data_IF_714873414348
#
_entry.id   IF_714873414348
#
_cell.length_a   1.000
_cell.length_b   1.000
_cell.length_c   1.000
_cell.angle_alpha   90.00
_cell.angle_beta   90.00
_cell.angle_gamma   90.00
#
_symmetry.space_group_name_H-M   'P 1'
#
loop_
_entity.id
_entity.type
_entity.pdbx_description
1 polymer ?
#
# COMPACT_ATOMS: atom_id res chain seq x y z
N UNK A 1 -24.05 -0.33 -6.64
CA UNK A 1 -22.34 0.51 -5.47
C UNK A 1 -21.65 -0.87 -6.46
N UNK A 2 -20.73 -0.67 -6.69
CA UNK A 2 -19.75 -1.35 -7.28
C UNK A 2 -18.69 -1.95 -5.97
N UNK A 3 -18.66 -3.01 -5.60
CA UNK A 3 -17.90 -3.55 -4.36
C UNK A 3 -16.48 -4.06 -4.83
N UNK A 4 -15.57 -3.40 -4.96
CA UNK A 4 -13.77 -4.21 -4.80
C UNK A 4 -13.07 -4.23 -3.54
N UNK A 5 -12.41 -5.64 -3.91
CA UNK A 5 -11.46 -6.35 -2.84
C UNK A 5 -10.02 -5.73 -3.39
N UNK A 6 -8.49 -5.37 -2.23
CA UNK A 6 -8.13 -5.62 -2.76
C UNK A 6 -6.83 -6.07 -2.06
N UNK A 7 -6.14 -6.62 -2.46
CA UNK A 7 -5.40 -7.29 -1.83
C UNK A 7 -3.73 -7.29 -1.95
N UNK A 8 -2.57 -7.36 -1.23
CA UNK A 8 -1.31 -7.55 -1.71
C UNK A 8 -1.02 -8.83 -1.45
N UNK A 9 -0.65 -9.52 -2.50
CA UNK A 9 -0.37 -11.19 -2.52
C UNK A 9 1.51 -11.11 -2.39
N UNK A 10 1.95 -10.41 -3.11
CA UNK A 10 3.40 -10.43 -3.38
C UNK A 10 4.53 -9.48 -3.40
N UNK A 11 5.84 -9.13 -3.38
CA UNK A 11 6.55 -7.79 -3.52
C UNK A 11 7.94 -8.21 -4.03
N UNK A 12 7.93 -7.18 -5.36
CA UNK A 12 9.57 -7.55 -6.16
C UNK A 12 10.25 -6.57 -6.31
N UNK A 13 11.15 -6.70 -6.61
CA UNK A 13 12.38 -5.57 -6.90
C UNK A 13 12.17 -5.47 -8.77
N UNK A 14 11.80 -4.66 -9.11
CA UNK A 14 11.72 -4.22 -10.57
C UNK A 14 13.43 -4.04 -11.32
N UNK A 15 13.34 -4.83 -11.81
CA UNK A 15 15.34 -5.15 -12.51
C UNK A 15 14.91 -4.14 -13.25
N UNK A 16 16.23 -3.24 -13.67
CA UNK A 16 16.95 -2.56 -14.50
C UNK A 16 16.39 -1.08 -14.76
N UNK A 17 15.48 -0.83 -13.43
CA UNK A 17 15.21 0.42 -13.09
C UNK A 17 16.32 1.41 -12.91
N UNK A 18 16.31 2.95 -13.59
CA UNK A 18 17.32 3.93 -13.30
C UNK A 18 16.72 4.37 -11.62
N UNK A 19 15.90 4.34 -11.27
CA UNK A 19 15.92 4.33 -9.65
C UNK A 19 15.16 3.42 -8.83
N UNK A 20 15.66 3.02 -7.57
CA UNK A 20 14.97 1.81 -6.62
C UNK A 20 13.06 1.99 -6.77
N UNK A 21 12.96 0.34 -7.10
CA UNK A 21 11.41 0.64 -7.42
C UNK A 21 10.82 -0.93 -7.05
N UNK A 22 9.66 -1.13 -5.94
CA UNK A 22 9.31 -1.85 -5.82
C UNK A 22 7.58 -2.01 -6.34
N UNK A 23 7.52 -3.30 -6.88
CA UNK A 23 6.36 -3.47 -7.81
C UNK A 23 5.64 -4.56 -6.52
N UNK A 24 4.46 -4.39 -6.18
CA UNK A 24 3.73 -5.00 -4.89
C UNK A 24 2.29 -5.90 -6.29
N UNK A 25 2.48 -6.80 -5.87
CA UNK A 25 1.73 -7.93 -6.89
C UNK A 25 0.42 -7.56 -5.74
N UNK A 26 -0.98 -6.36 -7.06
CA UNK A 26 -1.98 -6.19 -6.24
C UNK A 26 -3.50 -7.00 -7.23
N UNK A 27 -3.92 -8.04 -6.12
CA UNK A 27 -5.10 -8.67 -6.92
C UNK A 27 -6.47 -7.65 -6.21
N UNK A 28 -6.92 -7.61 -6.99
CA UNK A 28 -8.57 -7.15 -7.40
C UNK A 28 -9.23 -7.78 -7.61
N UNK A 29 -10.72 -7.99 -6.74
CA UNK A 29 -11.49 -9.06 -7.01
C UNK A 29 -12.91 -7.80 -6.88
N UNK A 30 -13.79 -8.38 -7.98
CA UNK A 30 -15.24 -7.30 -8.29
C UNK A 30 -16.18 -8.95 -7.34
N UNK A 31 -16.60 -7.94 -6.62
CA UNK A 31 -17.54 -8.56 -5.26
C UNK A 31 -18.92 -8.58 -6.37
N UNK A 32 -18.98 -7.57 -7.11
CA UNK A 32 -20.28 -7.32 -7.91
C UNK A 32 -20.44 -7.75 -9.70
N UNK A 33 -20.78 -9.25 -9.37
CA UNK A 33 -20.76 -9.82 -11.15
C UNK A 33 -21.19 -9.07 -12.07
N UNK A 34 -22.44 -8.94 -11.76
CA UNK A 34 -23.70 -8.31 -12.27
C UNK A 34 -23.16 -6.71 -13.13
N UNK A 35 -21.84 -5.79 -12.40
CA UNK A 35 -21.79 -4.70 -12.79
C UNK A 35 -20.29 -4.87 -13.22
N UNK A 36 -20.20 -4.93 -14.26
CA UNK A 36 -18.61 -4.89 -14.81
C UNK A 36 -18.21 -4.01 -15.16
N UNK A 37 -16.92 -3.76 -14.53
CA UNK A 37 -15.77 -2.49 -14.30
C UNK A 37 -14.89 -2.75 -15.35
N UNK A 38 -14.68 -1.69 -16.40
CA UNK A 38 -14.11 -1.53 -17.14
C UNK A 38 -12.96 -0.61 -16.59
N UNK A 39 -12.40 -0.16 -15.67
CA UNK A 39 -11.32 0.91 -15.21
C UNK A 39 -11.13 0.97 -14.30
N UNK A 40 -10.29 0.54 -13.11
CA UNK A 40 -10.15 2.03 -11.91
C UNK A 40 -8.99 2.16 -12.16
N UNK A 41 -9.14 4.00 -11.78
CA UNK A 41 -7.67 4.66 -11.57
C UNK A 41 -7.61 4.58 -9.99
N UNK A 42 -6.40 3.98 -9.72
CA UNK A 42 -5.93 3.47 -7.78
C UNK A 42 -4.96 4.37 -7.49
N UNK A 43 -5.26 5.16 -6.09
CA UNK A 43 -4.40 5.52 -5.72
C UNK A 43 -3.93 5.13 -4.33
N UNK A 44 -2.94 4.94 -3.87
CA UNK A 44 -2.39 3.94 -2.63
C UNK A 44 -1.82 4.58 -2.04
N UNK A 45 -1.91 4.95 -0.52
CA UNK A 45 -1.11 5.48 0.47
C UNK A 45 -0.42 4.53 1.20
N UNK A 46 1.00 4.30 1.11
CA UNK A 46 1.51 3.07 1.80
C UNK A 46 1.94 3.84 3.30
N UNK A 47 1.54 3.03 4.18
CA UNK A 47 2.14 3.36 5.29
C UNK A 47 3.01 2.27 6.47
N UNK A 48 3.95 2.34 7.33
CA UNK A 48 4.51 1.69 7.58
C UNK A 48 3.75 1.57 8.93
N UNK A 49 4.09 0.31 9.61
CA UNK A 49 3.45 0.10 11.20
C UNK A 49 3.72 -0.27 12.38
N UNK A 50 4.82 0.15 12.48
CA UNK A 50 6.28 -0.06 13.71
C UNK A 50 5.17 -0.97 14.55
N UNK A 51 4.46 -0.45 15.32
CA UNK A 51 4.27 -1.17 16.84
C UNK A 51 3.42 -2.62 16.27
N UNK A 52 3.41 -2.79 15.15
CA UNK A 52 3.04 -4.27 14.42
C UNK A 52 3.92 -5.07 14.76
N UNK A 53 4.97 -4.77 14.87
CA UNK A 53 6.56 -5.62 14.72
C UNK A 53 7.18 -5.45 16.23
N UNK A 54 8.09 -6.47 16.66
CA UNK A 54 8.64 -6.77 17.58
C UNK A 54 10.18 -6.28 17.07
N UNK A 55 10.77 -5.42 18.00
CA UNK A 55 12.08 -4.91 18.25
C UNK A 55 13.15 -5.89 19.15
N UNK A 56 14.34 -6.28 19.23
CA UNK A 56 15.03 -6.79 20.12
C UNK A 56 16.73 -6.41 19.46
N UNK A 57 17.35 -6.41 20.64
CA UNK A 57 19.11 -6.08 20.62
C UNK A 57 19.18 -4.64 19.97
N UNK A 58 20.05 -4.49 19.62
CA UNK A 58 20.50 -2.76 18.94
C UNK A 58 19.14 -2.34 18.10
N UNK A 59 18.45 -2.80 17.43
CA UNK A 59 17.36 -1.76 16.91
C UNK A 59 16.84 -1.19 18.05
N UNK A 60 16.62 -1.83 19.15
CA UNK A 60 16.24 -0.46 20.36
C UNK A 60 17.01 0.55 20.43
N UNK A 61 17.81 0.52 20.31
CA UNK A 61 18.70 2.09 20.54
C UNK A 61 18.85 2.92 19.07
N UNK A 62 19.02 2.18 18.08
CA UNK A 62 18.98 2.39 17.18
C UNK A 62 17.88 3.46 16.12
N UNK A 63 16.86 2.93 16.74
CA UNK A 63 15.39 3.39 16.98
C UNK A 63 14.71 4.62 17.48
N UNK A 64 16.34 4.19 18.83
CA UNK A 64 15.16 5.69 19.92
C UNK A 64 15.42 7.33 19.16
N UNK A 65 16.55 7.40 18.15
CA UNK A 65 16.20 9.24 17.57
C UNK A 65 14.80 9.09 16.97
N UNK A 66 13.88 7.94 16.59
CA UNK A 66 12.79 8.15 16.20
C UNK A 66 11.14 7.86 16.89
N UNK A 67 11.98 7.24 17.55
CA UNK A 67 10.60 6.81 18.44
C UNK A 67 10.66 7.25 20.21
N UNK A 68 11.96 7.70 20.43
CA UNK A 68 12.52 7.76 22.04
C UNK A 68 13.01 6.72 22.74
N UNK A 69 12.73 6.41 23.65
CA UNK A 69 13.18 5.28 24.70
C UNK A 69 12.16 4.38 24.97
N UNK A 70 12.79 2.99 24.60
CA UNK A 70 11.36 1.60 24.49
C UNK A 70 10.53 2.16 25.61
N UNK A 71 10.69 2.52 26.61
CA UNK A 71 9.44 2.68 27.64
C UNK A 71 8.22 3.50 27.19
N UNK A 72 8.45 4.49 26.09
CA UNK A 72 7.31 5.35 25.74
C UNK A 72 7.36 4.77 24.29
N UNK A 73 7.10 3.62 23.48
CA UNK A 73 6.94 2.96 22.32
C UNK A 73 5.23 2.97 22.33
N UNK A 74 4.78 2.94 23.29
CA UNK A 74 3.37 2.32 23.21
C UNK A 74 3.06 4.23 22.96
N UNK A 75 3.01 5.08 23.32
CA UNK A 75 2.84 6.42 22.87
C UNK A 75 2.91 7.00 21.38
N UNK A 76 4.70 6.80 21.22
CA UNK A 76 5.35 7.61 20.65
C UNK A 76 5.29 6.37 18.84
N UNK A 77 5.37 5.44 19.14
CA UNK A 77 5.41 4.37 18.03
C UNK A 77 4.32 4.38 16.83
N UNK A 78 4.12 5.66 16.29
CA UNK A 78 2.70 6.06 15.52
C UNK A 78 3.20 5.27 13.93
N UNK A 79 2.16 5.01 13.46
CA UNK A 79 1.92 4.87 11.95
C UNK A 79 2.94 6.15 10.84
N UNK A 80 3.30 5.75 9.95
CA UNK A 80 4.23 6.78 9.18
C UNK A 80 3.54 6.51 7.63
N UNK A 81 3.31 7.55 7.00
CA UNK A 81 3.14 7.75 5.35
C UNK A 81 4.99 7.08 4.98
N UNK A 82 5.22 6.02 4.01
CA UNK A 82 5.98 5.88 3.36
C UNK A 82 6.32 6.18 2.16
N UNK A 83 5.20 6.05 1.35
CA UNK A 83 4.85 6.78 -0.07
C UNK A 83 3.76 6.50 -0.42
N UNK A 84 3.70 7.56 -1.58
CA UNK A 84 2.16 7.20 -2.53
C UNK A 84 2.75 6.53 -3.91
N UNK A 85 1.62 5.28 -4.23
CA UNK A 85 1.97 4.83 -5.08
C UNK A 85 0.44 5.46 -6.14
N UNK A 86 0.54 4.61 -7.54
CA UNK A 86 -1.08 5.18 -8.26
C UNK A 86 -0.25 3.74 -8.97
N UNK A 87 -2.16 3.00 -9.89
CA UNK A 87 -2.04 2.48 -10.87
C UNK A 87 -3.47 2.38 -11.06
N UNK A 88 -3.46 2.21 -12.93
CA UNK A 88 -4.43 2.02 -13.88
C UNK A 88 -4.50 0.41 -13.87
N UNK A 89 -5.53 0.26 -13.43
CA UNK A 89 -5.87 -1.21 -13.51
C UNK A 89 -7.03 -1.08 -14.45
N UNK A 90 -7.25 -2.02 -15.62
CA UNK A 90 -7.74 -2.69 -16.66
C UNK A 90 -9.31 -3.54 -16.24
N UNK A 91 -10.07 -3.61 -17.10
CA UNK A 91 -11.25 -4.27 -16.93
C UNK A 91 -11.03 -5.23 -16.09
N UNK A 92 -11.90 -5.61 -14.84
CA UNK A 92 -12.11 -6.38 -13.67
C UNK A 92 -13.66 -6.96 -13.96
N UNK A 93 -13.41 -8.22 -14.68
CA UNK A 93 -14.64 -9.54 -14.81
C UNK A 93 -15.27 -9.60 -13.01
N UNK A 94 -14.52 -11.11 -12.93
CA UNK A 94 -14.17 -11.37 -11.54
C UNK A 94 -12.94 -11.03 -10.66
N UNK A 95 -11.86 -11.04 -11.22
CA UNK A 95 -10.66 -10.72 -10.93
C UNK A 95 -9.41 -10.11 -11.57
N UNK A 96 -8.79 -9.57 -10.83
CA UNK A 96 -6.95 -9.04 -11.95
C UNK A 96 -6.33 -8.85 -11.15
N UNK A 97 -5.35 -9.42 -11.75
CA UNK A 97 -3.88 -8.72 -11.08
C UNK A 97 -2.70 -7.65 -11.63
N UNK A 98 -2.48 -6.85 -10.89
CA UNK A 98 -1.62 -5.82 -11.79
C UNK A 98 -0.56 -5.66 -10.74
N UNK A 99 0.13 -5.07 -11.52
CA UNK A 99 1.55 -4.44 -10.52
C UNK A 99 1.23 -3.31 -10.36
N UNK A 100 1.49 -2.59 -8.64
CA UNK A 100 1.21 -1.61 -8.37
C UNK A 100 2.83 -1.27 -7.89
N UNK A 101 3.64 0.22 -8.53
CA UNK A 101 4.53 0.43 -8.27
C UNK A 101 4.70 1.74 -7.12
N UNK A 102 6.11 1.28 -6.27
CA UNK A 102 6.08 2.35 -5.45
C UNK A 102 7.76 2.35 -5.31
N UNK A 103 7.51 3.63 -5.79
CA UNK A 103 9.21 4.16 -6.04
C UNK A 103 9.91 4.35 -4.33
N UNK A 104 10.91 3.58 -4.35
CA UNK A 104 12.17 3.68 -2.99
C UNK A 104 13.11 5.23 -3.17
N UNK A 105 12.53 6.01 -3.48
CA UNK A 105 13.42 7.58 -3.62
C UNK A 105 13.86 7.85 -2.07
N UNK A 106 15.16 8.18 -2.33
CA UNK A 106 15.94 9.31 -0.91
C UNK A 106 14.81 10.18 -0.41
N UNK A 107 14.26 10.97 -1.60
CA UNK A 107 13.63 12.51 -0.97
C UNK A 107 12.72 12.62 -0.08
N UNK A 108 11.76 11.23 0.58
CA UNK A 108 9.98 12.14 0.67
C UNK A 108 10.27 11.44 2.56
N UNK A 109 11.50 10.22 2.87
CA UNK A 109 11.20 10.90 4.65
C UNK A 109 12.45 10.07 5.18
N UNK A 110 13.06 11.00 5.51
CA UNK A 110 14.15 10.82 6.76
C UNK A 110 14.03 9.80 8.08
N UNK A 111 12.71 9.65 8.04
CA UNK A 111 12.10 8.74 9.31
C UNK A 111 11.54 7.03 8.89
N UNK A 112 11.73 6.95 7.15
CA UNK A 112 11.55 5.98 6.92
C UNK A 112 12.78 5.11 6.27
N UNK A 113 14.01 6.29 6.34
CA UNK A 113 15.45 6.09 5.97
C UNK A 113 15.68 5.57 7.30
N UNK A 114 16.07 6.62 8.33
CA UNK A 114 16.35 5.85 9.64
C UNK A 114 15.82 4.40 10.28
N UNK A 115 14.42 4.59 9.73
CA UNK A 115 14.11 3.08 10.20
C UNK A 115 14.13 2.04 9.62
N UNK A 116 14.27 1.80 8.80
CA UNK A 116 15.11 1.11 7.32
C UNK A 116 16.37 0.93 7.96
N UNK A 117 17.18 1.87 8.44
CA UNK A 117 18.59 1.57 8.69
C UNK A 117 18.78 1.25 9.74
N UNK A 118 17.74 1.07 10.79
CA UNK A 118 17.86 0.59 12.03
C UNK A 118 17.50 -0.70 12.45
N UNK A 119 16.70 -1.17 11.19
CA UNK A 119 16.47 -2.90 11.52
C UNK A 119 17.87 -3.86 11.06
N UNK A 120 17.87 -4.35 11.64
CA UNK A 120 18.30 -5.93 11.61
C UNK A 120 17.89 -6.95 10.52
N UNK A 121 16.57 -7.56 11.02
CA UNK A 121 16.31 -8.63 9.85
C UNK A 121 14.79 -8.74 10.14
N UNK A 122 14.47 -9.32 9.44
CA UNK A 122 12.68 -9.69 9.66
C UNK A 122 11.89 -8.88 9.05
N UNK A 123 10.66 -8.89 8.90
CA UNK A 123 9.29 -7.83 7.96
C UNK A 123 9.08 -7.00 8.58
N UNK A 124 9.48 -6.12 7.73
CA UNK A 124 8.17 -4.71 7.93
C UNK A 124 6.84 -4.30 7.83
N UNK A 125 6.10 -4.33 8.30
CA UNK A 125 4.59 -4.04 8.72
C UNK A 125 4.33 -3.11 7.50
N UNK A 126 3.69 -3.25 6.70
CA UNK A 126 2.88 -2.30 6.11
C UNK A 126 1.33 -2.33 5.71
N UNK A 127 1.00 -1.41 5.68
CA UNK A 127 -0.86 -0.94 5.88
C UNK A 127 -1.01 0.11 4.16
N UNK A 128 -1.79 -0.74 3.34
CA UNK A 128 -1.93 -0.17 1.79
C UNK A 128 -3.40 0.56 2.12
N UNK A 129 -3.69 1.87 1.72
CA UNK A 129 -4.84 2.75 1.94
C UNK A 129 -5.05 2.71 0.34
N UNK A 130 -6.61 2.13 0.06
CA UNK A 130 -6.91 2.60 -1.57
C UNK A 130 -7.95 3.78 -1.33
N UNK A 131 -7.44 4.29 -2.27
CA UNK A 131 -8.50 5.59 -2.96
C UNK A 131 -8.52 5.93 -4.82
N UNK A 132 -10.04 6.25 -5.30
CA UNK A 132 -9.53 6.44 -6.02
C UNK A 132 -11.09 6.21 -7.35
N UNK A 133 -10.96 6.25 -8.57
CA UNK A 133 -12.25 6.04 -8.97
C UNK A 133 -12.73 5.03 -10.00
N UNK A 134 -13.28 4.23 -9.85
CA UNK A 134 -14.12 3.17 -10.53
C UNK A 134 -15.13 3.72 -12.02
N UNK A 135 -14.81 3.11 -12.64
CA UNK A 135 -15.67 2.80 -14.32
C UNK A 135 -16.92 1.83 -14.48
N UNK A 136 -18.16 2.05 -14.55
CA UNK A 136 -18.38 0.37 -14.87
C UNK A 136 -19.64 0.61 -15.67
N UNK A 137 -20.05 -0.01 -16.43
CA UNK A 137 -21.22 -0.37 -16.86
C UNK A 137 -22.44 -0.78 -15.58
N UNK A 138 -23.62 0.36 -15.97
CA UNK A 138 -24.89 -0.10 -14.99
C UNK A 138 -25.96 -1.04 -16.24
N UNK A 139 -26.97 -1.64 -15.13
CA UNK A 139 -27.72 -2.89 -16.25
C UNK A 139 -28.47 -2.59 -17.52
N UNK A 140 -28.46 -1.27 -17.41
CA UNK A 140 -28.73 0.02 -19.11
C UNK A 140 -27.41 -0.21 -19.83
N UNK A 141 -26.62 -0.32 -19.58
CA UNK A 141 -25.13 -0.17 -20.37
C UNK A 141 -24.77 0.46 -20.06
N UNK A 142 -25.17 2.06 -19.41
CA UNK A 142 -24.26 3.47 -19.28
C UNK A 142 -23.46 3.80 -18.50
N UNK A 143 -21.92 4.38 -19.33
CA UNK A 143 -21.22 4.29 -18.30
C UNK A 143 -21.53 5.29 -16.80
N UNK A 144 -21.27 4.47 -16.39
CA UNK A 144 -20.94 5.02 -14.61
C UNK A 144 -19.90 5.23 -13.80
N UNK A 145 -19.42 6.51 -13.10
CA UNK A 145 -17.78 6.93 -12.27
C UNK A 145 -18.74 6.77 -11.04
N UNK A 146 -17.73 5.51 -9.82
CA UNK A 146 -18.11 5.22 -8.47
C UNK A 146 -16.89 6.02 -8.00
N UNK A 147 -16.53 6.48 -6.48
CA UNK A 147 -15.08 6.27 -5.69
C UNK A 147 -14.94 5.08 -4.98
N UNK A 148 -14.15 4.80 -4.68
CA UNK A 148 -13.34 3.90 -4.02
C UNK A 148 -13.79 3.86 -2.87
N UNK A 149 -14.40 2.60 -2.13
CA UNK A 149 -15.31 3.51 -0.88
C UNK A 149 -13.70 3.43 0.25
N UNK A 150 -14.03 4.08 0.91
CA UNK A 150 -13.04 4.76 2.02
C UNK A 150 -12.67 3.45 2.96
N UNK A 151 -13.32 2.71 3.38
CA UNK A 151 -12.82 1.42 4.19
C UNK A 151 -11.89 0.49 3.46
N UNK A 152 -11.46 0.68 2.27
CA UNK A 152 -10.37 -0.37 1.94
C UNK A 152 -9.19 -0.04 2.11
N UNK A 153 -8.66 -1.01 3.33
CA UNK A 153 -7.19 -0.71 3.74
C UNK A 153 -6.92 -2.49 3.41
N UNK A 154 -5.82 -2.97 3.46
CA UNK A 154 -5.00 -3.98 3.29
C UNK A 154 -3.66 -4.16 4.36
#
# INVERSE_FOLDING_TARGET
MVDLDFRIEDVRVEKYSAAPLLLFALHVVNKTPDLPVLNVMLNCQIRVEPARRRYEGDEHDRLSDLFGHPSRWGETMRSFLWTHASVSVPAVNAERRVDLPAPCSYDFNIAATKYFHGLEQGDVPLNFLFSGSIFYRDSECRLQIEQVAWSKEC
#
